data_IF_482149740748
#
_entry.id   IF_482149740748
#
_cell.length_a   1.000
_cell.length_b   1.000
_cell.length_c   1.000
_cell.angle_alpha   90.00
_cell.angle_beta   90.00
_cell.angle_gamma   90.00
#
_symmetry.space_group_name_H-M   'P 1'
#
loop_
_entity.id
_entity.type
_entity.pdbx_description
1 polymer ?
#
# COMPACT_ATOMS: atom_id res chain seq x y z
N UNK A 1 44.43 20.24 -39.77
CA UNK A 1 43.53 21.03 -38.58
C UNK A 1 42.21 20.19 -38.82
N UNK A 2 41.37 19.41 -39.88
CA UNK A 2 40.90 18.72 -39.68
C UNK A 2 40.60 17.20 -38.96
N UNK A 3 41.90 16.93 -38.33
CA UNK A 3 41.77 16.24 -36.87
C UNK A 3 41.21 16.84 -35.64
N UNK A 4 41.89 17.88 -35.79
CA UNK A 4 41.67 19.00 -34.54
C UNK A 4 40.25 18.84 -34.09
N UNK A 5 39.50 19.77 -35.19
CA UNK A 5 38.00 19.48 -34.84
C UNK A 5 37.39 18.17 -34.79
N UNK A 6 37.61 17.30 -34.88
CA UNK A 6 37.29 15.93 -34.85
C UNK A 6 37.64 15.50 -33.49
N UNK A 7 38.39 15.59 -32.74
CA UNK A 7 38.92 15.47 -31.45
C UNK A 7 38.22 16.74 -30.24
N UNK A 8 38.05 17.79 -30.84
CA UNK A 8 37.05 18.53 -30.16
C UNK A 8 35.83 18.31 -29.50
N UNK A 9 35.39 17.67 -30.93
CA UNK A 9 33.87 17.02 -30.97
C UNK A 9 33.75 16.01 -30.09
N UNK A 10 34.23 15.01 -30.36
CA UNK A 10 34.45 13.96 -29.44
C UNK A 10 34.55 14.38 -28.26
N UNK A 11 35.44 14.69 -27.30
CA UNK A 11 35.91 15.80 -26.10
C UNK A 11 33.79 16.20 -25.87
N UNK A 12 33.52 16.56 -26.41
CA UNK A 12 32.33 17.62 -25.91
C UNK A 12 31.36 16.51 -26.05
N UNK A 13 31.39 15.67 -26.64
CA UNK A 13 30.42 14.11 -26.90
C UNK A 13 30.40 13.24 -25.46
N UNK A 14 31.90 13.47 -25.32
CA UNK A 14 32.53 12.30 -23.75
C UNK A 14 31.54 13.30 -22.34
N UNK A 15 31.86 14.39 -22.54
CA UNK A 15 31.30 15.00 -21.70
C UNK A 15 29.79 14.97 -21.53
N UNK A 16 29.20 15.68 -22.58
CA UNK A 16 27.82 15.32 -22.50
C UNK A 16 27.04 13.65 -22.32
N UNK A 17 27.40 12.99 -22.94
CA UNK A 17 27.10 11.51 -22.44
C UNK A 17 27.29 11.33 -20.39
N UNK A 18 28.76 12.18 -20.44
CA UNK A 18 29.25 11.73 -18.49
C UNK A 18 28.31 12.96 -18.25
N UNK A 19 27.41 13.51 -18.40
CA UNK A 19 26.74 14.50 -17.48
C UNK A 19 26.09 14.06 -17.76
N UNK A 20 24.89 13.19 -18.61
CA UNK A 20 24.00 12.64 -18.74
C UNK A 20 23.52 11.44 -17.99
N UNK A 21 24.69 10.59 -18.18
CA UNK A 21 24.97 9.29 -16.88
C UNK A 21 24.65 9.60 -15.49
N UNK A 22 25.34 10.46 -15.19
CA UNK A 22 25.45 11.45 -13.34
C UNK A 22 24.14 11.89 -13.32
N UNK A 23 23.36 12.67 -14.52
CA UNK A 23 22.33 13.14 -14.27
C UNK A 23 20.98 11.70 -13.61
N UNK A 24 21.24 10.88 -15.01
CA UNK A 24 20.40 9.57 -14.46
C UNK A 24 20.45 8.69 -13.40
N UNK A 25 22.25 8.97 -12.69
CA UNK A 25 21.94 8.35 -11.34
C UNK A 25 21.19 8.91 -10.19
N UNK A 26 21.18 10.33 -10.16
CA UNK A 26 20.63 11.27 -9.56
C UNK A 26 19.44 10.92 -9.47
N UNK A 27 18.70 10.66 -10.81
CA UNK A 27 17.29 10.62 -10.44
C UNK A 27 16.41 9.01 -10.38
N UNK A 28 17.40 8.10 -9.93
CA UNK A 28 16.80 7.12 -9.72
C UNK A 28 16.47 6.81 -8.14
N UNK A 29 17.22 7.19 -7.25
CA UNK A 29 16.26 7.50 -5.68
C UNK A 29 15.09 8.04 -5.95
N UNK A 30 14.68 9.07 -6.28
CA UNK A 30 13.52 10.12 -6.50
C UNK A 30 12.55 9.29 -7.16
N UNK A 31 13.16 8.60 -8.37
CA UNK A 31 11.58 7.46 -8.58
C UNK A 31 10.80 6.64 -7.99
N UNK A 32 11.97 5.85 -7.09
CA UNK A 32 11.93 4.64 -5.45
C UNK A 32 10.77 5.57 -5.08
N UNK A 33 11.48 7.17 -4.18
CA UNK A 33 10.25 7.32 -3.28
C UNK A 33 9.19 7.32 -3.52
N UNK A 34 8.67 8.35 -5.05
CA UNK A 34 7.63 8.37 -5.83
C UNK A 34 6.75 7.55 -5.69
N UNK A 35 7.57 6.06 -6.28
CA UNK A 35 6.72 4.69 -6.22
C UNK A 35 6.66 4.89 -5.09
N UNK A 36 7.01 4.41 -4.16
CA UNK A 36 7.19 3.88 -2.69
C UNK A 36 5.83 4.89 -1.69
N UNK A 37 5.90 6.68 -2.32
CA UNK A 37 5.04 7.07 -1.49
C UNK A 37 3.91 6.73 -2.35
N UNK A 38 3.44 6.20 -3.62
CA UNK A 38 2.40 6.09 -4.11
C UNK A 38 1.89 5.09 -3.82
N UNK A 39 2.57 4.01 -3.57
CA UNK A 39 1.87 2.42 -3.05
C UNK A 39 1.41 2.71 -1.53
N UNK A 40 1.95 3.77 -0.85
CA UNK A 40 1.62 4.04 0.52
C UNK A 40 -0.16 4.62 0.75
N UNK A 41 0.01 5.70 -0.27
CA UNK A 41 -1.43 6.41 -0.96
C UNK A 41 -2.38 5.32 -0.89
N UNK A 42 -2.42 4.35 -1.63
CA UNK A 42 -2.92 2.96 -2.49
C UNK A 42 -3.77 2.39 -1.32
N UNK A 43 -2.30 1.77 -0.37
CA UNK A 43 -2.67 0.84 0.48
C UNK A 43 -3.29 1.61 1.71
N UNK A 44 -3.47 3.04 1.58
CA UNK A 44 -3.88 3.75 3.15
C UNK A 44 -5.96 3.82 2.79
N UNK A 45 -5.61 3.96 1.35
CA UNK A 45 -7.19 4.13 0.63
C UNK A 45 -7.59 2.81 1.28
N UNK A 46 -7.20 1.50 0.53
CA UNK A 46 -7.86 0.47 1.20
C UNK A 46 -8.20 0.11 2.29
N UNK A 47 -7.03 0.63 3.42
CA UNK A 47 -7.14 0.41 4.72
C UNK A 47 -8.74 1.18 5.03
N UNK A 48 -9.00 2.48 4.66
CA UNK A 48 -9.69 3.50 5.04
C UNK A 48 -11.13 2.46 4.91
N UNK A 49 -11.14 1.86 3.64
CA UNK A 49 -12.21 1.34 3.14
C UNK A 49 -12.84 0.02 4.25
N UNK A 50 -11.79 -0.96 4.52
CA UNK A 50 -11.21 -2.00 5.65
C UNK A 50 -12.12 -1.20 7.21
N UNK A 51 -11.37 -0.31 7.53
CA UNK A 51 -11.71 0.15 8.66
C UNK A 51 -13.23 0.71 8.81
N UNK A 52 -13.64 0.97 7.41
CA UNK A 52 -14.88 2.41 7.47
C UNK A 52 -16.08 0.63 7.63
N UNK A 53 -15.93 -0.18 7.43
CA UNK A 53 -16.48 -1.72 7.91
C UNK A 53 -17.08 -2.36 9.05
N UNK A 54 -15.24 -1.88 9.48
CA UNK A 54 -15.20 -2.48 10.83
C UNK A 54 -16.03 -1.25 11.71
N UNK A 55 -15.85 -0.06 11.32
CA UNK A 55 -16.37 0.96 12.32
C UNK A 55 -17.96 0.55 12.17
N UNK A 56 -18.20 0.71 10.90
CA UNK A 56 -19.92 0.26 11.00
C UNK A 56 -20.23 -1.07 11.56
N UNK A 57 -19.33 -1.77 11.74
CA UNK A 57 -20.06 -3.32 12.25
C UNK A 57 -20.28 -2.77 13.80
N UNK A 58 -18.86 -2.06 14.36
CA UNK A 58 -19.02 -1.74 15.72
C UNK A 58 -20.49 -0.94 16.15
N UNK A 59 -20.39 0.02 14.99
CA UNK A 59 -21.78 1.26 15.48
C UNK A 59 -23.16 1.07 15.33
N UNK A 60 -23.33 0.03 14.64
CA UNK A 60 -24.51 -0.84 14.05
C UNK A 60 -24.88 -1.69 15.64
N UNK A 61 -23.52 -2.12 16.06
CA UNK A 61 -24.08 -3.09 16.97
C UNK A 61 -24.38 -4.40 17.03
N UNK A 62 -25.03 -5.07 17.46
CA UNK A 62 -25.34 -6.57 17.36
C UNK A 62 -26.57 -6.63 15.85
N UNK A 63 -26.16 -8.12 15.56
CA UNK A 63 -26.94 -8.46 14.52
C UNK A 63 -26.54 -7.60 12.98
N UNK A 64 -25.70 -6.80 12.97
CA UNK A 64 -24.38 -6.83 11.87
C UNK A 64 -24.36 -7.76 11.38
N UNK A 65 -24.41 -7.86 9.97
CA UNK A 65 -23.70 -8.78 9.32
C UNK A 65 -23.89 -8.26 7.69
N UNK A 66 -22.37 -8.57 7.15
CA UNK A 66 -22.24 -8.17 5.63
C UNK A 66 -21.35 -8.61 4.62
N UNK A 67 -21.61 -8.67 3.83
CA UNK A 67 -20.18 -9.14 2.52
C UNK A 67 -19.66 -8.06 2.51
N UNK A 68 -18.43 -7.96 2.61
CA UNK A 68 -17.27 -6.94 1.57
C UNK A 68 -16.25 -7.65 0.88
N UNK A 69 -15.58 -7.45 -0.23
CA UNK A 69 -14.80 -7.80 -1.26
C UNK A 69 -13.11 -6.98 -1.51
N UNK A 70 -12.61 -7.50 -0.99
CA UNK A 70 -11.16 -7.14 -1.24
C UNK A 70 -10.70 -7.60 -2.44
N UNK A 71 -10.43 -6.80 -2.88
CA UNK A 71 -9.60 -7.29 -4.51
C UNK A 71 -8.08 -7.81 -4.18
N UNK A 72 -8.02 -8.43 -5.53
CA UNK A 72 -6.26 -9.24 -5.35
C UNK A 72 -5.18 -8.43 -5.49
N UNK A 73 -5.58 -7.17 -5.33
CA UNK A 73 -3.97 -6.52 -5.28
C UNK A 73 -4.52 -4.93 -5.61
N UNK A 74 -3.68 -4.29 -4.75
CA UNK A 74 -3.64 -2.73 -5.07
C UNK A 74 -4.14 -2.25 -6.79
N UNK A 75 -4.15 -1.28 -6.71
CA UNK A 75 -5.08 -0.33 -7.96
C UNK A 75 -3.92 -0.41 -9.33
N UNK A 76 -2.61 -0.64 -8.50
CA UNK A 76 -1.22 -0.58 -9.17
C UNK A 76 -0.86 -1.87 -9.65
N UNK A 77 -1.38 -2.81 -8.95
CA UNK A 77 -1.25 -4.16 -8.72
C UNK A 77 -0.11 -4.80 -7.96
N UNK A 78 -0.19 -3.88 -6.99
CA UNK A 78 0.93 -4.37 -6.02
C UNK A 78 -0.18 -5.42 -5.22
N UNK A 79 1.00 -6.49 -4.23
CA UNK A 79 0.14 -6.81 -3.79
C UNK A 79 -0.27 -6.79 -1.95
N UNK A 80 -0.74 -7.41 -1.38
CA UNK A 80 -0.88 -6.55 -0.05
C UNK A 80 -1.28 -7.66 0.69
N UNK A 81 -1.57 -7.27 2.19
CA UNK A 81 -2.11 -8.18 3.35
C UNK A 81 -2.46 -7.69 4.43
N UNK A 82 -3.61 -7.97 5.32
CA UNK A 82 -4.27 -7.37 5.62
C UNK A 82 -4.51 -7.86 7.22
N UNK A 83 -3.72 -7.27 8.79
CA UNK A 83 -3.70 -7.60 10.13
C UNK A 83 -4.92 -6.87 10.64
N UNK A 84 -5.14 -7.76 11.83
CA UNK A 84 -5.87 -6.96 12.78
C UNK A 84 -5.14 -6.96 13.75
N UNK A 85 -4.61 -5.81 14.48
CA UNK A 85 -4.16 -6.02 16.11
C UNK A 85 -4.90 -5.80 17.42
N UNK A 86 -5.97 -6.65 17.75
CA UNK A 86 -6.65 -6.25 18.80
C UNK A 86 -6.13 -5.71 20.03
N UNK A 87 -5.15 -5.97 20.53
CA UNK A 87 -4.22 -5.10 21.94
C UNK A 87 -4.20 -3.96 21.47
N UNK A 88 -3.93 -3.40 20.15
CA UNK A 88 -3.83 -1.95 20.24
C UNK A 88 -4.97 -0.97 19.44
N UNK A 89 -6.09 -1.99 18.96
CA UNK A 89 -7.02 -1.50 18.07
C UNK A 89 -6.47 -1.12 17.23
N UNK A 90 -5.85 -1.60 15.98
CA UNK A 90 -5.33 -0.71 15.19
C UNK A 90 -5.67 -2.10 13.68
N UNK A 91 -5.78 -1.63 12.72
CA UNK A 91 -6.07 -2.48 11.87
C UNK A 91 -4.79 -1.77 10.47
N UNK A 92 -3.60 -2.88 10.30
CA UNK A 92 -2.35 -2.80 9.18
C UNK A 92 -2.85 -3.36 7.84
N UNK A 93 -2.56 -2.80 6.89
CA UNK A 93 -1.98 -3.46 5.66
C UNK A 93 -0.41 -2.92 5.75
N UNK A 94 -0.08 -4.16 4.82
CA UNK A 94 1.55 -4.59 3.93
C UNK A 94 1.34 -4.66 2.90
N UNK A 95 2.28 -4.21 2.10
CA UNK A 95 2.74 -4.24 0.73
C UNK A 95 4.17 -4.46 0.16
N UNK A 96 4.10 -5.13 -1.23
CA UNK A 96 4.97 -5.46 -1.66
C UNK A 96 5.76 -6.30 -1.30
N UNK A 97 5.37 -7.40 -0.61
CA UNK A 97 6.15 -8.62 -0.14
C UNK A 97 6.76 -7.97 1.65
N UNK A 98 6.26 -7.03 1.96
CA UNK A 98 7.18 -6.20 3.17
C UNK A 98 8.12 -4.79 2.91
N UNK A 99 7.65 -4.32 1.69
CA UNK A 99 8.02 -2.93 1.17
C UNK A 99 7.78 -2.02 2.92
N UNK A 100 6.60 -1.94 3.11
CA UNK A 100 5.86 -0.95 3.83
C UNK A 100 4.78 -1.45 4.85
N UNK A 101 4.11 -0.80 5.75
CA UNK A 101 3.11 -1.19 6.43
C UNK A 101 2.29 -0.04 6.92
N UNK A 102 1.48 0.39 7.11
CA UNK A 102 0.43 1.31 7.31
C UNK A 102 -0.77 0.82 8.32
N UNK A 103 -1.36 1.74 9.68
CA UNK A 103 -1.89 1.28 10.63
C UNK A 103 -3.08 2.07 10.81
N UNK A 104 -4.12 2.00 10.73
CA UNK A 104 -5.54 2.87 11.16
C UNK A 104 -6.35 2.28 12.24
N UNK A 105 -6.75 3.15 13.14
CA UNK A 105 -7.42 2.92 14.61
C UNK A 105 -8.75 2.32 14.33
N UNK A 106 -9.28 1.38 14.85
CA UNK A 106 -10.61 0.90 15.19
C UNK A 106 -11.40 1.28 16.13
N UNK A 107 -12.54 1.45 16.15
CA UNK A 107 -13.83 1.61 16.97
C UNK A 107 -13.94 0.91 18.42
N UNK A 108 -13.22 -0.59 18.11
CA UNK A 108 -13.63 -1.69 19.36
C UNK A 108 -12.22 -2.45 19.56
N UNK A 109 -11.54 -2.92 20.17
CA UNK A 109 -10.47 -3.81 20.27
C UNK A 109 -11.17 -5.24 20.23
N UNK A 110 -12.82 -5.30 20.19
CA UNK A 110 -13.23 -6.79 20.47
C UNK A 110 -13.75 -6.97 18.87
N UNK A 111 -12.57 -7.29 18.22
CA UNK A 111 -12.51 -7.94 16.51
C UNK A 111 -11.38 -9.12 17.11
N UNK A 112 -11.64 -10.27 15.88
CA UNK A 112 -11.16 -11.08 15.88
C UNK A 112 -11.48 -11.73 14.57
N UNK A 113 -10.60 -13.02 13.96
CA UNK A 113 -10.61 -13.38 12.67
C UNK A 113 -9.74 -12.27 11.81
N UNK A 114 -9.43 -13.00 10.36
CA UNK A 114 -8.37 -12.81 9.80
C UNK A 114 -8.99 -12.21 8.03
N UNK A 115 -8.87 -11.82 7.94
CA UNK A 115 -9.12 -11.01 6.42
C UNK A 115 -8.25 -11.96 5.27
N UNK A 116 -9.38 -12.38 4.28
CA UNK A 116 -8.94 -12.97 3.17
C UNK A 116 -9.16 -12.06 1.76
N UNK A 117 -7.99 -12.61 1.42
CA UNK A 117 -7.95 -11.21 -0.59
C UNK A 117 -9.56 -12.18 -0.83
N UNK A 118 -10.58 -11.37 -1.50
CA UNK A 118 -12.01 -11.76 -2.42
C UNK A 118 -12.47 -11.65 -1.31
N UNK A 119 -13.86 -12.49 -0.99
CA UNK A 119 -15.19 -12.27 -0.40
C UNK A 119 -14.88 -12.66 1.09
N UNK A 120 -15.66 -11.71 1.96
CA UNK A 120 -15.07 -11.91 3.76
C UNK A 120 -16.38 -11.38 3.94
N UNK A 121 -16.78 -11.77 5.16
CA UNK A 121 -18.26 -11.55 5.99
C UNK A 121 -17.65 -10.95 7.01
N UNK A 122 -18.11 -9.75 7.81
CA UNK A 122 -18.13 -9.43 8.97
C UNK A 122 -19.40 -9.13 9.69
N UNK A 123 -19.43 -10.13 10.45
CA UNK A 123 -20.51 -10.26 11.46
C UNK A 123 -20.31 -9.36 12.75
N UNK A 124 -21.20 -8.78 13.51
CA UNK A 124 -21.21 -8.08 14.98
C UNK A 124 -22.33 -9.07 15.78
N UNK A 125 -22.08 -9.84 17.06
CA UNK A 125 -22.55 -10.75 17.83
C UNK A 125 -22.25 -10.12 18.95
N UNK A 126 -22.85 -10.29 19.70
CA UNK A 126 -23.00 -9.48 21.46
C UNK A 126 -21.65 -8.27 21.41
N UNK A 127 -21.49 -7.64 20.32
CA UNK A 127 -20.28 -7.30 20.35
C UNK A 127 -18.66 -7.19 20.30
N UNK A 128 -19.21 -8.32 20.01
CA UNK A 128 -17.40 -9.34 19.39
C UNK A 128 -17.96 -9.37 17.57
N UNK A 129 -16.94 -8.24 17.03
CA UNK A 129 -16.91 -8.34 15.87
C UNK A 129 -16.10 -9.32 14.59
N UNK A 130 -16.56 -10.46 14.08
CA UNK A 130 -15.81 -11.55 13.86
C UNK A 130 -15.38 -11.67 12.17
N UNK A 131 -14.28 -12.08 11.21
CA UNK A 131 -14.26 -11.54 10.36
C UNK A 131 -14.10 -12.84 9.54
N UNK A 132 -14.36 -13.68 8.90
CA UNK A 132 -14.04 -14.45 8.05
C UNK A 132 -14.25 -14.91 6.84
N UNK A 133 -13.42 -15.80 5.75
CA UNK A 133 -13.56 -15.76 4.58
C UNK A 133 -15.37 -16.31 4.21
N UNK A 134 -15.59 -15.52 3.46
CA UNK A 134 -17.00 -15.90 3.00
C UNK A 134 -18.03 -17.09 2.01
#
# INVERSE_FOLDING_TARGET
>A
MKGQSSIELVTYLAIGILITILFLLVLQPYERDIITERKAILAKEMLWRVTAELNGAASVGDGYSRLFTLPNSLSDGTNYSIRIDSEYQVVQIFWGDSEGAYGLPIATSNVTGSFVIGVNRITNSDGLITVEAA
#
